data_IF_703349690893
#
_entry.id   IF_703349690893
#
_cell.length_a   1.000
_cell.length_b   1.000
_cell.length_c   1.000
_cell.angle_alpha   90.00
_cell.angle_beta   90.00
_cell.angle_gamma   90.00
#
_symmetry.space_group_name_H-M   'P 1'
#
loop_
_entity.id
_entity.type
_entity.pdbx_description
1 polymer ?
#
# COMPACT_ATOMS: atom_id res chain seq x y z
N UNK A 1 10.64 15.86 15.00
CA UNK A 1 9.88 14.45 14.15
C UNK A 1 8.77 15.31 13.75
N UNK A 2 8.02 16.15 12.70
CA UNK A 2 6.92 16.58 12.68
C UNK A 2 5.73 15.46 13.34
N UNK A 3 4.64 15.60 13.46
CA UNK A 3 3.28 14.77 13.62
C UNK A 3 2.75 14.35 12.40
N UNK A 4 3.08 13.57 11.72
CA UNK A 4 2.53 12.71 10.35
C UNK A 4 1.16 12.53 10.64
N UNK A 5 0.87 12.12 11.78
CA UNK A 5 -0.42 11.91 12.36
C UNK A 5 -1.46 12.92 13.36
N UNK A 6 -2.31 13.69 13.29
CA UNK A 6 -2.83 13.99 13.68
C UNK A 6 -3.36 13.63 15.04
N UNK A 7 -3.62 14.09 16.12
CA UNK A 7 -3.95 13.68 17.64
C UNK A 7 -4.93 12.33 17.39
N UNK A 8 -6.01 12.55 16.53
CA UNK A 8 -7.46 12.43 16.33
C UNK A 8 -7.46 11.22 15.05
N UNK A 9 -6.27 10.85 14.85
CA UNK A 9 -6.28 9.70 13.97
C UNK A 9 -6.40 8.42 13.90
N UNK A 10 -7.35 7.94 13.22
CA UNK A 10 -7.60 6.39 13.67
C UNK A 10 -7.56 5.59 11.95
N UNK A 11 -6.50 4.88 12.55
CA UNK A 11 -6.11 4.02 10.94
C UNK A 11 -7.00 2.72 10.85
N UNK A 12 -7.88 2.72 12.06
CA UNK A 12 -9.22 1.62 11.28
C UNK A 12 -10.55 2.42 10.63
N UNK A 13 -10.34 3.46 10.42
CA UNK A 13 -11.03 4.45 9.72
C UNK A 13 -10.64 4.74 8.72
N UNK A 14 -11.21 4.63 7.08
CA UNK A 14 -11.01 4.93 6.06
C UNK A 14 -10.94 6.64 5.82
N UNK A 15 -10.07 7.23 5.08
CA UNK A 15 -9.69 8.29 4.70
C UNK A 15 -10.91 9.06 3.50
N UNK A 16 -12.26 8.33 4.17
CA UNK A 16 -13.24 8.72 3.26
C UNK A 16 -13.48 10.20 3.70
N UNK A 17 -14.18 10.92 2.78
CA UNK A 17 -15.15 12.25 2.77
C UNK A 17 -16.71 12.18 2.52
N UNK A 18 -17.27 12.66 3.74
CA UNK A 18 -18.79 12.61 3.47
C UNK A 18 -19.31 12.57 2.08
N UNK A 19 -19.75 11.45 1.86
CA UNK A 19 -20.69 11.34 0.54
C UNK A 19 -19.40 11.04 -0.77
N UNK A 20 -17.84 11.03 -0.64
CA UNK A 20 -17.25 10.25 -1.75
C UNK A 20 -16.57 9.34 -0.77
N UNK A 21 -16.24 8.19 -2.03
CA UNK A 21 -15.60 7.02 -1.52
C UNK A 21 -14.21 7.59 -1.53
N UNK A 22 -13.38 6.39 -0.95
CA UNK A 22 -12.07 6.53 -1.09
C UNK A 22 -11.60 6.03 -2.35
N UNK A 23 -11.03 7.29 -3.17
CA UNK A 23 -10.29 6.69 -4.64
C UNK A 23 -8.68 5.57 -4.67
N UNK A 24 -8.85 4.44 -4.94
CA UNK A 24 -7.84 3.44 -4.97
C UNK A 24 -7.09 3.04 -6.08
N UNK A 25 -6.16 3.33 -6.44
CA UNK A 25 -5.47 3.05 -8.28
C UNK A 25 -4.48 1.27 -7.57
N UNK A 26 -5.03 0.92 -8.13
CA UNK A 26 -3.92 -0.74 -7.95
C UNK A 26 -3.82 -1.00 -9.75
N UNK A 27 -2.62 -1.81 -9.33
CA UNK A 27 -1.86 -2.31 -10.52
C UNK A 27 -0.76 -3.31 -10.25
N UNK A 28 -1.61 -4.79 -10.79
CA UNK A 28 -0.63 -5.66 -10.38
C UNK A 28 -0.48 -6.18 -11.72
N UNK A 29 1.53 -6.12 -11.70
CA UNK A 29 2.28 -6.77 -12.14
C UNK A 29 2.56 -8.25 -11.94
N UNK A 30 2.55 -9.20 -13.11
CA UNK A 30 2.59 -10.69 -13.06
C UNK A 30 4.22 -10.77 -13.18
N UNK A 31 4.70 -11.27 -12.39
CA UNK A 31 5.84 -11.94 -12.47
C UNK A 31 6.35 -13.46 -13.72
N UNK A 32 4.90 -14.54 -12.65
CA UNK A 32 5.45 -15.45 -13.19
C UNK A 32 4.09 -16.25 -12.79
N UNK A 33 3.98 -17.21 -13.62
CA UNK A 33 2.85 -18.24 -13.38
C UNK A 33 3.46 -19.57 -13.77
N UNK A 34 3.53 -20.09 -12.37
CA UNK A 34 4.94 -20.96 -11.82
C UNK A 34 3.74 -22.43 -12.01
N UNK A 35 2.62 -22.91 -11.19
CA UNK A 35 2.15 -24.01 -11.24
C UNK A 35 0.61 -23.92 -12.36
N UNK A 36 0.18 -24.81 -12.79
CA UNK A 36 -1.38 -25.12 -13.60
C UNK A 36 -1.31 -26.62 -13.46
N UNK A 37 -2.88 -27.27 -12.41
CA UNK A 37 -3.21 -28.28 -12.20
C UNK A 37 -4.66 -28.07 -12.54
N UNK A 38 -4.92 -28.42 -13.79
CA UNK A 38 -5.82 -28.89 -14.68
C UNK A 38 -7.07 -29.82 -13.69
N UNK A 39 -6.48 -30.53 -12.84
CA UNK A 39 -7.29 -31.41 -12.26
C UNK A 39 -8.06 -31.22 -10.98
N UNK A 40 -6.85 -29.95 -10.38
CA UNK A 40 -7.74 -28.99 -9.59
C UNK A 40 -8.39 -27.93 -9.92
N UNK A 41 -8.05 -27.40 -11.05
CA UNK A 41 -8.71 -26.24 -11.67
C UNK A 41 -7.78 -24.99 -10.80
N UNK A 42 -6.66 -25.40 -10.48
CA UNK A 42 -5.40 -24.16 -9.88
C UNK A 42 -4.69 -23.83 -10.81
N UNK A 43 -3.78 -22.49 -10.41
CA UNK A 43 -2.89 -21.82 -10.46
C UNK A 43 -2.07 -21.53 -9.93
N UNK A 44 -0.86 -20.77 -9.70
CA UNK A 44 -0.06 -20.29 -8.47
C UNK A 44 0.76 -19.06 -9.43
N UNK A 45 0.40 -17.94 -9.43
CA UNK A 45 1.72 -17.07 -9.59
C UNK A 45 2.20 -16.32 -8.44
N UNK A 46 3.42 -15.30 -9.36
CA UNK A 46 3.90 -14.11 -8.17
C UNK A 46 3.50 -13.31 -9.12
N UNK A 47 3.12 -12.24 -8.02
CA UNK A 47 3.09 -10.53 -8.45
C UNK A 47 3.49 -9.40 -7.49
N UNK A 48 3.56 -8.52 -7.99
CA UNK A 48 3.82 -7.14 -7.30
C UNK A 48 2.73 -6.72 -7.32
N UNK A 49 1.90 -6.04 -6.16
CA UNK A 49 0.88 -5.36 -5.91
C UNK A 49 1.18 -3.97 -5.60
N UNK A 50 0.88 -2.74 -6.71
CA UNK A 50 0.79 -1.81 -6.17
C UNK A 50 -0.38 -1.07 -6.23
N UNK A 51 -0.32 -0.25 -5.12
CA UNK A 51 -1.39 0.73 -4.66
C UNK A 51 -1.01 2.17 -4.53
N UNK A 52 -2.06 2.81 -5.13
CA UNK A 52 -2.06 4.19 -4.79
C UNK A 52 -3.15 4.92 -3.91
N UNK A 53 -3.30 5.41 -3.18
CA UNK A 53 -4.29 6.77 -2.33
C UNK A 53 -4.16 7.62 -1.67
N UNK A 54 -4.65 8.82 -1.83
CA UNK A 54 -4.43 9.67 -1.24
C UNK A 54 -5.14 9.79 0.29
N UNK A 55 -4.68 10.33 1.48
CA UNK A 55 -5.38 10.71 2.53
C UNK A 55 -4.43 11.92 3.04
N UNK A 56 -5.95 12.41 3.23
CA UNK A 56 -5.87 14.12 3.21
C UNK A 56 -5.52 14.75 4.85
N UNK A 57 -5.68 13.34 5.85
CA UNK A 57 -5.60 13.27 7.26
C UNK A 57 -3.96 13.38 7.52
N UNK A 58 -3.54 13.34 6.66
CA UNK A 58 -2.35 13.50 7.41
C UNK A 58 -1.29 14.28 6.92
N UNK A 59 -0.73 14.92 7.74
CA UNK A 59 0.40 16.00 7.45
C UNK A 59 1.94 15.51 7.22
N UNK A 60 1.81 15.64 5.80
CA UNK A 60 3.06 15.10 4.65
C UNK A 60 3.97 16.43 4.38
N UNK A 61 3.42 17.57 4.30
CA UNK A 61 4.23 18.80 4.38
C UNK A 61 5.46 18.93 4.61
N UNK A 62 6.27 18.00 5.02
CA UNK A 62 7.69 17.62 5.55
C UNK A 62 7.89 17.02 4.77
N UNK A 63 7.33 16.03 3.76
CA UNK A 63 7.99 15.25 2.30
C UNK A 63 7.77 16.01 1.18
N UNK A 64 7.08 17.14 1.17
CA UNK A 64 6.64 17.85 0.15
C UNK A 64 7.27 18.86 -0.43
N UNK A 65 8.50 19.31 0.49
CA UNK A 65 9.14 20.34 0.74
C UNK A 65 10.19 20.61 -0.49
N UNK A 66 9.92 21.58 -1.44
CA UNK A 66 10.38 21.46 -3.17
C UNK A 66 12.06 21.75 -3.09
N UNK A 67 12.98 21.22 -2.29
CA UNK A 67 13.82 20.38 -2.72
C UNK A 67 14.12 19.39 -2.45
N UNK A 68 13.34 18.60 -2.19
CA UNK A 68 13.11 16.80 -2.36
C UNK A 68 12.95 16.29 -3.27
N UNK A 69 13.72 16.14 -4.32
CA UNK A 69 13.15 15.70 -5.69
C UNK A 69 12.74 13.90 -5.67
N UNK A 70 13.29 13.53 -4.69
CA UNK A 70 13.05 11.99 -4.41
C UNK A 70 11.70 11.65 -3.78
N UNK A 71 10.81 10.32 -4.11
CA UNK A 71 9.96 9.71 -3.19
C UNK A 71 10.44 9.28 -2.44
N UNK A 72 9.99 9.84 -0.71
CA UNK A 72 10.68 9.47 0.13
C UNK A 72 10.23 8.19 1.12
N UNK A 73 10.72 7.58 1.44
CA UNK A 73 10.32 6.29 1.97
C UNK A 73 10.13 6.53 3.51
N UNK A 74 8.73 5.83 4.22
CA UNK A 74 7.86 5.97 5.34
C UNK A 74 8.73 5.18 5.68
N UNK A 75 9.63 5.19 7.38
CA UNK A 75 10.01 4.45 8.21
C UNK A 75 8.73 3.08 8.89
N UNK A 76 9.41 1.91 8.49
CA UNK A 76 8.02 0.55 9.19
C UNK A 76 7.06 0.94 10.27
N UNK A 77 7.75 1.54 11.11
CA UNK A 77 7.19 1.94 12.68
C UNK A 77 6.00 3.17 12.27
N UNK A 78 6.15 3.85 11.57
CA UNK A 78 5.15 4.58 10.95
C UNK A 78 3.93 3.93 10.14
N UNK A 79 4.54 2.97 9.01
CA UNK A 79 3.93 2.12 8.37
C UNK A 79 2.30 1.78 9.17
N UNK A 80 2.96 1.15 10.24
CA UNK A 80 2.15 0.54 11.06
C UNK A 80 1.03 0.96 11.97
N UNK A 81 0.84 2.42 11.87
CA UNK A 81 0.25 3.26 12.11
C UNK A 81 -0.87 3.58 11.43
N UNK A 82 -0.55 3.64 10.25
CA UNK A 82 -1.29 3.91 8.96
C UNK A 82 -2.71 3.36 8.55
N UNK A 83 -3.70 3.89 7.75
CA UNK A 83 -4.99 3.37 7.50
C UNK A 83 -4.20 2.92 6.17
N UNK A 84 -4.50 1.32 5.56
CA UNK A 84 -4.28 0.81 4.99
C UNK A 84 -5.19 -0.35 3.94
N UNK A 85 -5.47 0.27 2.61
CA UNK A 85 -6.73 -0.64 2.20
C UNK A 85 -6.99 -2.03 2.13
N UNK A 86 -7.59 -2.68 2.62
CA UNK A 86 -7.90 -3.96 3.03
C UNK A 86 -7.81 -4.47 1.44
N UNK A 87 -7.20 -5.13 1.17
CA UNK A 87 -7.64 -5.89 -1.00
C UNK A 87 -7.32 -7.27 -0.49
N UNK A 88 -8.57 -7.84 -0.40
CA UNK A 88 -8.82 -9.31 -0.62
C UNK A 88 -8.85 -9.87 -2.24
N UNK A 89 -8.60 -11.16 -2.47
CA UNK A 89 -8.31 -11.93 -4.19
C UNK A 89 -9.47 -12.65 -3.27
N UNK A 90 -10.49 -12.70 -3.87
CA UNK A 90 -11.71 -13.54 -3.79
C UNK A 90 -11.60 -15.21 -3.76
N UNK A 91 -11.04 -15.53 -4.93
CA UNK A 91 -10.49 -16.57 -5.60
C UNK A 91 -9.45 -17.12 -4.92
N UNK A 92 -8.97 -16.59 -4.07
CA UNK A 92 -7.32 -17.26 -3.25
C UNK A 92 -7.61 -18.36 -2.74
N UNK A 93 -7.12 -19.58 -3.12
CA UNK A 93 -7.16 -20.33 -2.18
C UNK A 93 -5.94 -20.58 -1.12
N UNK A 94 -4.68 -19.91 -1.17
CA UNK A 94 -3.48 -19.95 -0.49
C UNK A 94 -2.82 -18.72 -0.76
N UNK A 95 -1.96 -18.13 -0.16
CA UNK A 95 -1.34 -16.71 -0.39
C UNK A 95 -0.13 -16.43 0.76
N UNK A 96 0.75 -15.98 0.32
CA UNK A 96 2.07 -15.90 1.13
C UNK A 96 2.73 -14.65 0.73
N UNK A 97 2.80 -13.65 1.51
CA UNK A 97 3.50 -12.51 1.58
C UNK A 97 5.31 -12.47 1.41
N UNK A 98 6.11 -12.15 0.48
CA UNK A 98 7.64 -13.08 0.14
C UNK A 98 8.05 -12.04 1.52
N UNK A 99 8.66 -12.97 2.53
CA UNK A 99 9.32 -12.59 3.89
C UNK A 99 10.46 -13.12 4.19
N UNK A 100 11.70 -13.44 3.04
CA UNK A 100 12.91 -13.77 3.08
C UNK A 100 13.94 -13.26 3.56
N UNK A 101 13.90 -11.67 4.48
CA UNK A 101 14.69 -11.23 5.61
C UNK A 101 13.84 -10.31 6.22
N UNK A 102 13.45 -9.66 4.86
CA UNK A 102 12.55 -7.95 5.51
C UNK A 102 11.26 -7.96 4.66
N UNK A 103 10.10 -7.64 5.49
CA UNK A 103 9.11 -7.19 4.70
C UNK A 103 9.42 -6.85 3.38
N UNK A 104 8.92 -7.32 2.10
CA UNK A 104 9.28 -6.25 0.84
C UNK A 104 7.63 -5.86 0.58
N UNK A 105 7.38 -5.23 1.72
CA UNK A 105 6.40 -3.68 1.71
C UNK A 105 7.06 -2.43 2.14
N UNK A 106 6.99 -1.38 1.14
CA UNK A 106 7.25 -0.17 1.29
C UNK A 106 6.47 0.74 0.96
N UNK A 107 5.81 1.67 1.78
CA UNK A 107 5.42 3.09 1.43
C UNK A 107 5.90 4.31 1.36
N UNK A 108 5.75 4.84 0.31
CA UNK A 108 6.10 5.87 0.00
C UNK A 108 5.34 7.00 -0.47
N UNK A 109 6.02 8.78 0.02
CA UNK A 109 4.99 9.65 -0.53
C UNK A 109 5.27 10.19 -1.67
N UNK A 110 4.23 9.92 -2.84
CA UNK A 110 4.58 10.95 -3.95
C UNK A 110 4.50 12.31 -4.12
N UNK A 111 5.17 13.34 -4.90
CA UNK A 111 5.00 14.61 -4.76
C UNK A 111 3.80 15.05 -5.29
N UNK A 112 2.61 14.39 -5.48
CA UNK A 112 1.21 15.21 -5.39
C UNK A 112 0.91 14.41 -3.54
N UNK A 113 1.36 14.33 -3.03
CA UNK A 113 0.82 13.70 -1.42
C UNK A 113 0.15 12.52 -1.60
N UNK A 114 0.11 11.69 -2.84
CA UNK A 114 -0.21 10.33 -2.79
C UNK A 114 0.93 9.40 -1.84
N UNK A 115 -0.07 8.26 -1.16
CA UNK A 115 0.35 6.99 -0.85
C UNK A 115 0.99 6.18 -1.59
N UNK A 116 2.22 5.50 -1.86
CA UNK A 116 2.24 4.93 -2.92
C UNK A 116 2.87 3.35 -1.75
N UNK A 117 1.92 2.05 -1.53
CA UNK A 117 2.32 1.22 -1.24
C UNK A 117 2.99 0.08 -2.63
N UNK A 118 3.97 -1.04 -2.23
CA UNK A 118 4.04 -1.63 -3.02
C UNK A 118 4.60 -2.86 -2.21
N UNK A 119 4.09 -4.30 -2.63
CA UNK A 119 4.24 -5.43 -2.22
C UNK A 119 4.32 -6.93 -3.29
N UNK A 120 4.99 -7.96 -2.74
CA UNK A 120 5.59 -8.86 -3.57
C UNK A 120 4.55 -9.92 -2.45
#
# INVERSE_FOLDING_TARGET
MENIFPPDYNKQESPSIPGKPVSLFIDLGVMDIDRIDESSMEFSIQTYLREIWNDQRLNLSCFLEENVRATIGIPDLVVNELWTPDLIFDNVKSGVLFSLSVPNRFIAVLRNGDLYRASR
#
